data_IF_488000692580
#
_entry.id   IF_488000692580
#
_cell.length_a   1.000
_cell.length_b   1.000
_cell.length_c   1.000
_cell.angle_alpha   90.00
_cell.angle_beta   90.00
_cell.angle_gamma   90.00
#
_symmetry.space_group_name_H-M   'P 1'
#
loop_
_entity.id
_entity.type
_entity.pdbx_description
1 polymer ?
#
# COMPACT_ATOMS: atom_id res chain seq x y z
N UNK A 1 0.49 23.81 -2.49
CA UNK A 1 1.75 23.83 -2.24
C UNK A 1 2.65 22.51 -3.39
N UNK A 2 3.63 23.06 -4.28
CA UNK A 2 4.38 21.92 -4.88
C UNK A 2 5.38 21.16 -3.84
N UNK A 3 5.34 20.30 -3.55
CA UNK A 3 6.79 19.67 -2.52
C UNK A 3 7.83 19.61 -4.21
N UNK A 4 8.53 20.35 -3.63
CA UNK A 4 9.92 20.75 -4.52
C UNK A 4 10.54 19.30 -4.67
N UNK A 5 11.40 19.32 -5.96
CA UNK A 5 12.41 18.39 -6.20
C UNK A 5 13.26 17.88 -5.35
N UNK A 6 13.50 18.87 -3.86
CA UNK A 6 14.29 17.89 -3.14
C UNK A 6 14.48 17.07 -2.41
N UNK A 7 12.95 16.49 -2.08
CA UNK A 7 12.58 15.64 -1.66
C UNK A 7 12.41 14.22 -2.41
N UNK A 8 12.49 14.18 -4.12
CA UNK A 8 12.62 13.56 -4.81
C UNK A 8 14.40 13.00 -5.46
N UNK A 9 14.97 13.58 -5.31
CA UNK A 9 16.29 13.86 -5.23
C UNK A 9 16.76 13.20 -3.56
N UNK A 10 16.52 13.27 -2.44
CA UNK A 10 16.86 12.34 -1.56
C UNK A 10 16.64 11.15 -1.84
N UNK A 11 15.20 10.68 -2.00
CA UNK A 11 15.05 9.07 -2.48
C UNK A 11 15.57 8.32 -3.58
N UNK A 12 16.09 9.21 -4.57
CA UNK A 12 16.62 8.76 -5.51
C UNK A 12 18.31 8.61 -5.08
N UNK A 13 18.75 9.23 -4.10
CA UNK A 13 20.43 8.50 -3.48
C UNK A 13 20.21 7.74 -2.81
N UNK A 14 18.74 7.77 -1.83
CA UNK A 14 18.84 6.13 -1.09
C UNK A 14 18.51 4.72 -1.78
N UNK A 15 18.03 5.01 -3.20
CA UNK A 15 17.68 3.79 -3.76
C UNK A 15 18.99 3.11 -4.61
N UNK A 16 20.01 4.11 -5.00
CA UNK A 16 20.86 4.11 -5.36
C UNK A 16 22.48 3.68 -4.83
N UNK A 17 22.76 2.47 -5.30
CA UNK A 17 24.44 2.38 -5.01
C UNK A 17 25.29 3.48 -5.64
N UNK A 18 26.44 4.02 -4.82
CA UNK A 18 27.19 4.60 -4.98
C UNK A 18 27.77 4.35 -6.70
N UNK A 19 27.74 5.29 -7.18
CA UNK A 19 28.74 5.43 -8.65
C UNK A 19 27.28 5.16 -10.13
N UNK A 20 26.13 5.01 -9.76
CA UNK A 20 24.89 5.10 -10.63
C UNK A 20 24.29 6.57 -10.82
N UNK A 21 24.87 6.93 -11.96
CA UNK A 21 23.89 8.37 -11.94
C UNK A 21 21.99 7.76 -11.83
N UNK A 22 21.34 8.58 -11.04
CA UNK A 22 20.19 8.88 -10.93
C UNK A 22 19.35 8.96 -12.68
N UNK A 23 18.90 7.72 -13.26
CA UNK A 23 17.98 8.14 -14.03
C UNK A 23 17.07 8.54 -13.71
N UNK A 24 16.96 10.11 -14.80
CA UNK A 24 15.58 10.76 -15.09
C UNK A 24 14.35 9.57 -14.38
N UNK A 25 13.67 9.34 -13.35
CA UNK A 25 12.34 8.95 -13.06
C UNK A 25 11.41 9.43 -13.80
N UNK A 26 11.17 8.78 -14.83
CA UNK A 26 9.99 9.69 -15.68
C UNK A 26 8.78 9.41 -14.95
N UNK A 27 8.63 8.92 -13.61
CA UNK A 27 7.28 8.77 -12.84
C UNK A 27 7.60 9.89 -11.88
N UNK A 28 6.60 11.21 -11.35
CA UNK A 28 6.87 11.63 -9.85
C UNK A 28 5.92 10.35 -9.06
N UNK A 29 7.01 10.40 -7.99
CA UNK A 29 6.46 9.23 -6.81
C UNK A 29 5.72 9.93 -5.90
N UNK A 30 4.16 10.02 -5.69
CA UNK A 30 4.04 11.36 -5.16
C UNK A 30 4.08 10.86 -3.46
N UNK A 31 3.85 11.56 -2.73
CA UNK A 31 3.61 11.82 -1.23
C UNK A 31 2.47 11.20 -0.64
N UNK A 32 2.30 11.14 0.30
CA UNK A 32 0.98 11.09 0.62
C UNK A 32 0.20 12.17 1.01
N UNK A 33 -1.17 12.59 0.48
CA UNK A 33 -1.91 13.75 0.65
C UNK A 33 -1.29 14.77 2.11
N UNK A 34 -1.33 14.27 3.04
CA UNK A 34 -1.24 14.56 4.32
C UNK A 34 0.25 14.71 4.87
N UNK A 35 1.27 14.01 4.09
CA UNK A 35 2.70 14.79 3.89
C UNK A 35 2.89 15.92 4.77
N UNK A 36 2.31 17.02 4.38
CA UNK A 36 2.74 18.30 4.82
C UNK A 36 2.49 18.20 6.53
N UNK A 37 1.83 17.49 7.04
CA UNK A 37 2.13 17.14 8.76
C UNK A 37 3.24 16.94 9.19
N UNK A 38 3.68 16.45 8.35
CA UNK A 38 5.29 15.20 8.33
C UNK A 38 6.38 16.20 8.30
N UNK A 39 6.79 17.35 7.34
CA UNK A 39 7.07 17.65 7.06
C UNK A 39 8.30 19.26 8.23
N UNK A 40 7.74 19.34 9.40
CA UNK A 40 8.27 19.94 10.49
C UNK A 40 9.45 19.21 11.16
N UNK A 41 9.29 17.83 10.65
CA UNK A 41 9.85 16.66 11.54
C UNK A 41 10.87 16.08 10.64
N UNK A 42 11.62 16.70 9.76
CA UNK A 42 12.58 16.23 8.54
C UNK A 42 12.49 14.69 8.19
N UNK A 43 11.48 14.65 8.05
CA UNK A 43 11.05 13.19 7.61
C UNK A 43 12.10 12.66 6.40
N UNK A 44 12.71 11.58 6.96
CA UNK A 44 13.18 10.61 5.75
C UNK A 44 11.73 9.14 5.25
N UNK A 45 12.28 9.35 3.97
CA UNK A 45 10.92 8.64 3.38
C UNK A 45 11.73 7.82 2.51
N UNK A 46 11.47 6.38 1.96
CA UNK A 46 11.64 5.87 1.36
C UNK A 46 10.05 5.14 0.63
N UNK A 47 10.38 4.13 -0.11
CA UNK A 47 9.57 3.82 -1.03
C UNK A 47 8.77 2.53 -0.86
N UNK A 48 7.30 3.10 -1.19
CA UNK A 48 7.00 2.26 -0.91
C UNK A 48 5.36 1.76 -1.79
N UNK A 49 5.26 0.38 -2.72
CA UNK A 49 3.77 0.64 -4.07
C UNK A 49 4.44 1.95 -5.07
N UNK A 50 5.29 2.57 -5.29
CA UNK A 50 5.30 3.63 -6.10
C UNK A 50 4.94 4.93 -5.75
N UNK A 51 4.99 5.05 -3.60
CA UNK A 51 4.72 5.98 -3.28
C UNK A 51 5.76 6.47 -1.88
N UNK A 52 5.97 7.52 -2.32
CA UNK A 52 6.87 8.04 -0.69
C UNK A 52 6.26 7.89 0.09
N UNK A 53 6.48 6.97 1.74
CA UNK A 53 6.03 7.07 2.98
C UNK A 53 7.36 6.88 3.70
N UNK A 54 6.89 7.74 4.91
CA UNK A 54 7.73 8.25 5.94
C UNK A 54 8.42 7.24 6.47
N UNK A 55 9.93 6.57 6.86
CA UNK A 55 10.69 5.99 7.38
C UNK A 55 10.62 6.12 8.71
N UNK A 56 11.32 7.49 9.00
CA UNK A 56 11.88 8.18 10.01
C UNK A 56 10.82 9.66 10.28
N UNK A 57 11.22 9.76 11.14
CA UNK A 57 10.86 11.28 12.00
C UNK A 57 11.25 11.92 12.70
N UNK A 58 12.09 13.25 12.90
CA UNK A 58 12.64 13.26 14.02
C UNK A 58 11.90 14.10 14.83
N UNK A 59 11.17 13.43 15.55
CA UNK A 59 10.14 13.65 16.40
C UNK A 59 10.03 12.85 17.87
N UNK A 60 11.02 11.37 17.79
CA UNK A 60 10.89 10.69 19.07
C UNK A 60 12.14 9.91 19.10
N UNK A 61 13.01 9.12 20.09
CA UNK A 61 13.69 8.03 20.11
C UNK A 61 13.17 7.07 19.60
N UNK A 62 13.38 6.04 19.53
CA UNK A 62 12.92 4.88 19.00
C UNK A 62 12.09 4.18 20.13
N UNK A 63 12.26 4.51 21.02
CA UNK A 63 11.93 4.02 22.65
C UNK A 63 10.85 4.70 23.24
N UNK A 64 10.97 5.95 22.54
CA UNK A 64 9.31 6.78 23.15
C UNK A 64 8.49 6.27 22.02
N UNK A 65 8.73 6.15 20.48
CA UNK A 65 7.98 5.81 19.83
C UNK A 65 7.25 4.35 19.84
N UNK A 66 8.09 3.30 20.11
CA UNK A 66 7.62 1.60 20.65
C UNK A 66 6.87 1.72 21.95
N UNK A 67 6.80 2.86 22.66
CA UNK A 67 6.06 2.39 24.06
C UNK A 67 4.69 3.62 23.58
N UNK A 68 5.14 4.70 22.63
CA UNK A 68 3.80 5.44 22.34
C UNK A 68 2.54 4.14 21.52
N UNK A 69 3.25 3.41 20.85
CA UNK A 69 2.53 2.30 20.15
C UNK A 69 1.87 1.02 21.79
N UNK A 70 2.25 1.46 22.06
CA UNK A 70 2.01 0.13 23.38
C UNK A 70 1.13 0.60 24.55
N UNK A 71 1.31 1.90 24.69
CA UNK A 71 0.70 2.67 25.72
C UNK A 71 -0.44 3.28 25.60
N UNK A 72 -0.73 4.14 24.78
CA UNK A 72 -1.34 5.08 23.78
C UNK A 72 -1.55 5.31 22.31
N UNK A 73 -1.52 6.01 21.84
CA UNK A 73 -2.03 5.97 20.15
C UNK A 73 -1.09 6.58 18.92
N UNK A 74 -0.56 5.87 18.32
CA UNK A 74 0.29 6.38 17.22
C UNK A 74 -0.51 6.60 15.41
N UNK A 75 -0.10 7.41 14.85
CA UNK A 75 -1.19 7.91 13.44
C UNK A 75 0.33 7.98 12.53
N UNK A 76 0.01 6.91 11.51
CA UNK A 76 1.07 7.23 10.51
C UNK A 76 0.44 7.02 9.33
N UNK A 77 0.97 7.78 8.39
CA UNK A 77 0.83 7.23 7.05
C UNK A 77 1.55 5.80 6.21
N UNK A 78 0.84 5.06 5.35
CA UNK A 78 1.46 3.93 4.82
C UNK A 78 1.42 4.05 3.38
N UNK A 79 1.87 3.31 2.80
CA UNK A 79 2.13 2.82 1.15
C UNK A 79 1.62 2.01 0.99
N UNK A 80 0.38 0.93 1.49
CA UNK A 80 -0.08 0.07 1.19
C UNK A 80 -0.97 0.62 -0.58
N UNK A 81 -1.29 -0.23 -1.41
CA UNK A 81 -1.80 0.38 -2.21
C UNK A 81 -2.87 -0.16 -2.72
N UNK A 82 -4.52 0.33 -2.19
CA UNK A 82 -5.56 -0.33 -3.15
C UNK A 82 -5.61 -0.20 -4.25
N UNK A 83 -5.97 -1.52 -4.99
CA UNK A 83 -6.22 -1.68 -6.11
C UNK A 83 -8.21 -2.29 -6.05
N UNK A 84 -8.59 -1.58 -7.10
CA UNK A 84 -10.15 -2.31 -6.87
C UNK A 84 -10.04 -3.28 -7.81
N UNK A 85 -10.92 -4.29 -7.82
CA UNK A 85 -11.51 -4.73 -8.85
C UNK A 85 -12.87 -5.21 -8.74
N UNK A 86 -13.61 -4.84 -9.79
CA UNK A 86 -14.76 -4.77 -9.74
C UNK A 86 -15.68 -5.54 -11.29
N UNK A 87 -16.87 -6.23 -11.50
CA UNK A 87 -17.44 -6.75 -12.25
C UNK A 87 -18.09 -8.16 -11.76
N UNK A 88 -18.59 -8.76 -13.15
CA UNK A 88 -19.36 -9.53 -12.95
C UNK A 88 -18.63 -10.63 -12.34
N UNK A 89 -17.21 -11.18 -12.78
CA UNK A 89 -16.40 -12.12 -12.50
C UNK A 89 -14.97 -11.83 -11.85
N UNK A 90 -15.58 -10.71 -11.18
CA UNK A 90 -14.64 -9.94 -9.91
C UNK A 90 -14.24 -11.28 -9.07
N UNK A 91 -15.03 -11.73 -8.23
CA UNK A 91 -15.04 -12.92 -7.18
C UNK A 91 -14.18 -14.31 -8.05
N UNK A 92 -14.34 -14.92 -9.03
CA UNK A 92 -13.66 -15.94 -9.89
C UNK A 92 -12.54 -15.52 -10.10
N UNK A 93 -11.92 -14.33 -10.55
CA UNK A 93 -10.62 -13.60 -10.44
C UNK A 93 -9.91 -13.98 -9.45
N UNK A 94 -10.46 -13.14 -8.31
CA UNK A 94 -9.78 -12.99 -6.59
C UNK A 94 -9.76 -14.00 -6.06
N UNK A 95 -10.55 -15.34 -6.50
CA UNK A 95 -10.43 -17.36 -6.19
C UNK A 95 -9.68 -17.17 -6.90
N UNK A 96 -8.99 -17.12 -8.14
CA UNK A 96 -8.01 -17.53 -8.86
C UNK A 96 -6.33 -17.55 -8.07
N UNK A 97 -6.56 -16.19 -7.56
CA UNK A 97 -5.03 -15.28 -7.59
C UNK A 97 -4.82 -15.68 -5.73
N UNK A 98 -5.76 -15.67 -5.23
CA UNK A 98 -5.64 -15.34 -3.67
C UNK A 98 -6.00 -17.01 -2.73
N UNK A 99 -5.41 -17.56 -2.04
CA UNK A 99 -5.54 -18.61 -1.03
C UNK A 99 -6.64 -19.27 -0.59
N UNK A 100 -7.47 -18.35 -0.08
CA UNK A 100 -8.40 -18.32 0.81
C UNK A 100 -9.07 -17.72 -0.29
N UNK A 101 -10.89 -18.82 0.17
CA UNK A 101 -11.54 -18.69 -0.70
C UNK A 101 -12.43 -17.46 -0.64
N UNK A 102 -12.39 -16.56 -1.36
CA UNK A 102 -13.36 -15.32 -1.52
C UNK A 102 -14.73 -15.24 -1.52
N UNK A 103 -15.52 -16.50 -2.12
CA UNK A 103 -16.70 -16.46 -1.99
C UNK A 103 -17.83 -16.48 -0.55
N UNK A 104 -16.84 -17.04 0.70
CA UNK A 104 -17.08 -16.91 2.25
C UNK A 104 -17.21 -15.48 2.38
N UNK A 105 -16.49 -14.27 1.85
CA UNK A 105 -16.54 -12.96 2.21
C UNK A 105 -17.41 -12.13 1.96
N UNK A 106 -18.45 -12.01 3.30
CA UNK A 106 -19.28 -10.93 2.77
C UNK A 106 -19.48 -9.73 2.12
N UNK A 107 -20.55 -8.84 1.96
CA UNK A 107 -20.18 -7.45 1.51
C UNK A 107 -20.22 -6.87 2.96
N UNK A 108 -19.31 -5.82 3.04
CA UNK A 108 -19.01 -4.88 4.64
C UNK A 108 -18.00 -5.61 5.05
N UNK A 109 -17.18 -6.95 4.90
CA UNK A 109 -16.13 -7.68 5.34
C UNK A 109 -15.20 -7.35 4.72
N UNK A 110 -13.76 -7.68 5.41
CA UNK A 110 -12.44 -7.62 5.07
C UNK A 110 -11.90 -9.36 5.14
N UNK A 111 -10.92 -9.67 5.05
CA UNK A 111 -10.08 -10.85 4.80
C UNK A 111 -8.75 -10.95 4.53
N UNK A 112 -8.20 -11.11 5.52
CA UNK A 112 -6.55 -11.21 4.86
C UNK A 112 -6.23 -12.42 4.00
N UNK A 113 -5.39 -12.20 3.22
CA UNK A 113 -5.29 -12.53 1.63
C UNK A 113 -4.04 -12.60 1.62
N UNK A 114 -3.24 -13.56 0.97
CA UNK A 114 -2.11 -14.21 0.45
C UNK A 114 -2.15 -14.50 -1.15
N UNK A 115 -1.56 -13.66 -2.36
CA UNK A 115 -1.53 -14.28 -3.52
C UNK A 115 0.23 -15.08 -3.61
N UNK A 116 0.09 -15.98 -4.30
CA UNK A 116 1.16 -16.78 -4.59
C UNK A 116 1.00 -16.76 -6.11
N UNK A 117 2.68 -17.19 -6.81
CA UNK A 117 2.95 -17.55 -8.14
C UNK A 117 2.74 -19.66 -7.81
N UNK A 118 2.44 -19.74 -9.55
CA UNK A 118 2.39 -21.43 -9.43
C UNK A 118 2.93 -22.49 -8.85
N UNK A 119 4.27 -21.88 -8.28
CA UNK A 119 4.95 -22.64 -7.89
C UNK A 119 5.38 -22.48 -6.46
N UNK A 120 4.51 -21.71 -5.46
CA UNK A 120 3.67 -21.28 -4.30
C UNK A 120 4.67 -19.89 -3.82
N UNK A 121 5.22 -19.97 -4.39
CA UNK A 121 6.19 -18.49 -3.99
C UNK A 121 4.92 -17.50 -3.62
N UNK A 122 5.79 -16.82 -2.79
CA UNK A 122 4.40 -15.33 -2.13
C UNK A 122 5.36 -14.50 -3.55
N UNK A 123 3.62 -13.78 -3.86
CA UNK A 123 3.66 -12.48 -4.67
C UNK A 123 4.37 -11.13 -3.48
N UNK A 124 2.69 -11.57 -2.84
CA UNK A 124 2.17 -9.98 -2.23
C UNK A 124 1.73 -10.78 -0.96
N UNK A 125 1.08 -10.01 -0.13
CA UNK A 125 -0.02 -10.25 1.03
C UNK A 125 -0.71 -8.80 1.32
N UNK A 126 -2.05 -8.74 1.68
CA UNK A 126 -2.73 -8.05 2.16
C UNK A 126 -4.14 -7.94 2.60
N UNK A 127 -4.77 -6.99 2.99
CA UNK A 127 -6.34 -7.34 3.40
C UNK A 127 -7.56 -7.04 1.91
N UNK A 128 -7.98 -7.48 1.61
CA UNK A 128 -9.25 -7.71 0.95
C UNK A 128 -10.22 -7.66 1.67
N UNK A 129 -11.44 -6.54 1.43
CA UNK A 129 -12.37 -5.78 1.38
C UNK A 129 -13.50 -6.43 0.12
N UNK A 130 -14.59 -6.33 0.79
CA UNK A 130 -15.79 -6.92 -0.08
C UNK A 130 -16.65 -5.28 0.23
N UNK A 131 -16.28 -4.50 -0.73
CA UNK A 131 -17.09 -3.04 -0.63
C UNK A 131 -19.08 -3.56 -0.81
N UNK A 132 -18.94 -4.28 -2.65
CA UNK A 132 -20.06 -4.52 -2.76
C UNK A 132 -20.29 -6.28 -3.28
N UNK A 133 -21.08 -6.47 -3.78
CA UNK A 133 -21.63 -7.94 -4.09
C UNK A 133 -20.33 -8.43 -5.44
N UNK A 134 -20.04 -7.24 -6.00
CA UNK A 134 -19.04 -7.52 -7.07
C UNK A 134 -18.17 -6.24 -7.48
N UNK A 135 -17.77 -5.75 -6.09
CA UNK A 135 -16.70 -4.73 -5.81
C UNK A 135 -15.45 -4.80 -4.84
N UNK A 136 -14.43 -5.21 -4.84
CA UNK A 136 -13.43 -5.37 -4.15
C UNK A 136 -12.38 -4.92 -4.17
N UNK A 137 -11.87 -4.09 -3.18
CA UNK A 137 -10.54 -3.32 -2.71
C UNK A 137 -9.25 -4.38 -1.83
N UNK A 138 -8.38 -4.93 -2.96
CA UNK A 138 -7.25 -5.15 -2.44
C UNK A 138 -6.06 -4.22 -1.57
N UNK A 139 -5.85 -3.87 -0.24
CA UNK A 139 -4.71 -3.12 0.46
C UNK A 139 -3.74 -4.24 0.17
N UNK A 140 -2.81 -4.34 -1.03
CA UNK A 140 -2.20 -4.62 -0.92
C UNK A 140 0.08 -4.00 -0.04
N UNK A 141 0.36 -4.88 0.41
CA UNK A 141 1.42 -4.63 0.82
C UNK A 141 2.86 -4.31 -0.33
N UNK A 142 4.17 -4.49 -0.52
CA UNK A 142 4.43 -4.15 -1.72
C UNK A 142 4.63 -5.49 -2.51
N UNK A 143 4.21 -5.02 -3.43
CA UNK A 143 4.77 -6.26 -4.59
C UNK A 143 3.69 -5.95 -6.01
N UNK A 144 3.74 -6.37 -6.97
CA UNK A 144 3.00 -6.45 -8.64
C UNK A 144 1.97 -7.22 -8.91
N UNK A 145 0.51 -7.06 -7.61
CA UNK A 145 -0.49 -7.70 -7.85
C UNK A 145 -1.42 -7.03 -9.39
N UNK A 146 -1.26 -5.96 -9.56
CA UNK A 146 -1.91 -5.00 -10.28
C UNK A 146 -1.83 -6.29 -12.28
N UNK A 147 -0.44 -6.49 -12.20
CA UNK A 147 0.17 -6.83 -13.82
C UNK A 147 -0.24 -8.62 -13.50
N UNK A 148 -0.43 -8.95 -12.25
CA UNK A 148 -0.18 -10.36 -11.66
C UNK A 148 -2.25 -10.79 -12.02
N UNK A 149 -3.09 -9.76 -11.61
CA UNK A 149 -4.46 -9.74 -11.94
C UNK A 149 -4.83 -9.53 -13.16
N UNK A 150 -4.36 -8.71 -13.89
CA UNK A 150 -4.48 -8.43 -15.45
C UNK A 150 -3.98 -9.73 -16.05
N UNK A 151 -2.64 -10.16 -16.26
CA UNK A 151 -2.81 -11.61 -16.58
C UNK A 151 -3.30 -12.69 -16.36
N UNK A 152 -4.46 -12.87 -15.02
CA UNK A 152 -5.76 -14.11 -14.72
C UNK A 152 -7.09 -13.45 -15.30
N UNK A 153 -7.02 -11.83 -15.99
CA UNK A 153 -8.11 -11.37 -15.98
C UNK A 153 -8.50 -12.04 -17.70
N UNK A 154 -7.93 -12.56 -18.22
CA UNK A 154 -8.18 -13.12 -19.35
C UNK A 154 -10.05 -13.66 -19.81
N UNK A 155 -10.42 -13.72 -20.59
CA UNK A 155 -12.18 -13.91 -20.13
C UNK A 155 -12.80 -13.68 -19.40
N UNK A 156 -12.50 -12.61 -18.70
CA UNK A 156 -13.33 -12.49 -17.71
C UNK A 156 -13.82 -11.07 -17.25
N UNK A 157 -15.28 -10.54 -17.37
CA UNK A 157 -15.67 -9.65 -17.37
C UNK A 157 -15.48 -8.99 -16.23
N UNK A 158 -14.34 -8.02 -15.67
CA UNK A 158 -13.71 -7.46 -14.99
C UNK A 158 -13.46 -6.19 -15.08
N UNK A 159 -12.85 -5.46 -14.21
CA UNK A 159 -12.32 -4.13 -14.02
C UNK A 159 -11.47 -3.80 -12.54
N UNK A 160 -10.29 -3.93 -13.60
CA UNK A 160 -8.79 -3.89 -12.69
C UNK A 160 -8.59 -1.88 -12.61
N UNK A 161 -8.23 -1.35 -11.14
CA UNK A 161 -8.40 -0.12 -11.57
C UNK A 161 -7.33 0.38 -10.10
N UNK A 162 -6.82 1.72 -10.42
CA UNK A 162 -6.04 1.97 -8.73
C UNK A 162 -7.58 3.45 -8.54
N UNK A 163 -7.78 2.88 -7.37
CA UNK A 163 -8.74 3.97 -7.18
C UNK A 163 -8.35 4.83 -6.29
N UNK A 164 -6.61 5.70 -6.55
CA UNK A 164 -6.18 6.56 -6.16
C UNK A 164 -6.49 7.07 -4.09
N UNK A 165 -6.39 5.44 -3.41
CA UNK A 165 -6.92 5.85 -2.21
C UNK A 165 -5.19 5.37 -1.38
N UNK A 166 -5.19 6.49 -0.29
CA UNK A 166 -4.55 6.80 0.27
C UNK A 166 -4.81 6.28 1.96
N UNK A 167 -3.46 5.03 2.47
CA UNK A 167 -4.24 4.82 3.60
C UNK A 167 -3.30 5.25 4.80
N UNK A 168 -4.27 5.78 6.28
CA UNK A 168 -3.72 5.79 7.18
C UNK A 168 -4.21 4.83 8.17
N UNK A 169 -3.16 4.51 9.18
CA UNK A 169 -3.00 3.79 10.17
C UNK A 169 -2.91 4.66 11.63
N UNK A 170 -4.03 4.10 12.19
CA UNK A 170 -4.08 4.41 13.75
C UNK A 170 -3.62 3.38 14.80
N UNK A 171 -2.84 3.30 15.54
CA UNK A 171 -2.52 2.53 15.94
C UNK A 171 -2.54 2.34 17.75
N UNK A 172 -2.45 1.35 18.60
CA UNK A 172 -2.24 1.14 20.33
C UNK A 172 -3.67 1.08 20.55
N UNK A 173 -3.59 0.84 21.78
CA UNK A 173 -4.19 0.33 23.28
C UNK A 173 -5.49 1.81 22.89
N UNK A 174 -5.45 2.93 22.37
CA UNK A 174 -6.55 3.94 22.88
C UNK A 174 -6.85 4.57 21.00
N UNK A 175 -6.87 3.93 20.43
CA UNK A 175 -6.97 3.55 19.14
C UNK A 175 -8.37 4.35 18.46
N UNK A 176 -9.41 4.14 19.61
CA UNK A 176 -10.75 4.06 19.71
C UNK A 176 -11.43 5.51 20.26
N UNK A 177 -10.29 5.62 21.16
CA UNK A 177 -10.71 7.09 21.76
C UNK A 177 -10.60 8.22 20.65
#
# INVERSE_FOLDING_TARGET
MTLTLKNTRFVAKAILSEGQRPRELSRTMPPHPLSYMELPYDPEYTLYNSRLTPEKLDTATDDEMYWAVRTNVIFRHTGELPIEISGPDAEKLLNKVFTRNVSKLKPGRCSYQFACYHDGGMITDGVLLRLEQNKFWMAQADGDLFSWYKAHAEDLDVKITDPNVWISQVQGPRSLD
#
